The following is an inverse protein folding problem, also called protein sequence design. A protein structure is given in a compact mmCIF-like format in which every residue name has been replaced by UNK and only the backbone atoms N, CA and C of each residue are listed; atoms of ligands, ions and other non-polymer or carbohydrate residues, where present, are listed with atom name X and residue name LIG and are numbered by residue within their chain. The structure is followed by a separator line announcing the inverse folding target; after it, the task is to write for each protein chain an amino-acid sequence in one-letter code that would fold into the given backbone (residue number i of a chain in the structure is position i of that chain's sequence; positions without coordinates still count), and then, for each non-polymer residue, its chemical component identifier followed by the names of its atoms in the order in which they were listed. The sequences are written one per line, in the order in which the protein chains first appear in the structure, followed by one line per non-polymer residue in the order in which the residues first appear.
data_IF_749749975171
#
_entry.id   IF_749749975171
#
_cell.length_a   1.000
_cell.length_b   1.000
_cell.length_c   1.000
_cell.angle_alpha   90.00
_cell.angle_beta   90.00
_cell.angle_gamma   90.00
#
_symmetry.space_group_name_H-M   'P 1'
#
loop_
_entity.id
_entity.type
_entity.pdbx_description
1 polymer ?
#
# COMPACT_ATOMS: atom_id res chain seq x y z
N UNK A 1 -26.03 -73.01 8.07
CA UNK A 1 -26.49 -71.90 7.71
C UNK A 1 -25.12 -70.99 8.23
N UNK A 2 -24.63 -70.12 7.49
CA UNK A 2 -24.93 -69.11 6.61
C UNK A 2 -25.79 -68.24 7.61
N UNK A 3 -25.41 -67.04 7.62
CA UNK A 3 -24.99 -66.21 6.83
C UNK A 3 -24.22 -65.38 7.88
N UNK A 4 -23.49 -64.15 7.75
CA UNK A 4 -22.74 -63.16 6.37
C UNK A 4 -21.47 -62.51 7.22
N UNK A 5 -20.90 -62.23 6.44
CA UNK A 5 -19.70 -61.47 6.38
C UNK A 5 -20.01 -59.78 5.66
N UNK A 6 -19.86 -58.63 6.29
CA UNK A 6 -20.06 -57.22 5.90
C UNK A 6 -18.80 -56.33 6.24
N UNK A 7 -17.63 -56.11 5.00
CA UNK A 7 -16.80 -55.52 5.01
C UNK A 7 -16.91 -54.00 4.81
N UNK A 8 -16.81 -53.54 6.29
CA UNK A 8 -16.80 -51.46 6.05
C UNK A 8 -15.27 -50.88 5.81
N UNK A 9 -15.81 -50.73 4.32
CA UNK A 9 -14.46 -50.16 3.37
C UNK A 9 -14.53 -48.85 3.76
N UNK A 10 -13.59 -48.57 4.50
CA UNK A 10 -12.94 -47.47 5.59
C UNK A 10 -12.34 -46.49 4.32
N UNK A 11 -13.59 -45.60 3.64
CA UNK A 11 -12.66 -44.63 2.83
C UNK A 11 -11.86 -43.49 3.61
N UNK A 12 -10.73 -43.92 3.54
CA UNK A 12 -9.43 -42.68 4.11
C UNK A 12 -9.13 -41.70 3.34
N UNK A 13 -10.30 -40.30 3.45
CA UNK A 13 -10.27 -39.07 2.96
C UNK A 13 -8.66 -38.75 3.49
N UNK A 14 -8.12 -38.84 2.72
CA UNK A 14 -6.57 -37.73 2.39
C UNK A 14 -6.93 -37.03 2.53
N UNK A 15 -6.22 -35.68 4.07
CA UNK A 15 -6.29 -34.05 3.75
C UNK A 15 -5.57 -33.45 2.14
N UNK A 16 -5.81 -33.31 1.49
CA UNK A 16 -5.36 -32.06 0.57
C UNK A 16 -4.65 -31.03 1.35
N UNK A 17 -3.28 -31.41 2.11
CA UNK A 17 -2.39 -30.34 3.13
C UNK A 17 -1.97 -29.45 1.80
N UNK A 18 -2.93 -28.54 1.70
CA UNK A 18 -2.01 -27.21 0.91
C UNK A 18 -0.98 -26.86 1.87
N UNK A 19 0.46 -26.71 0.71
CA UNK A 19 1.68 -26.87 1.04
C UNK A 19 2.26 -25.16 1.41
N UNK A 20 1.76 -24.89 2.54
CA UNK A 20 2.05 -23.64 3.08
C UNK A 20 3.33 -24.07 3.61
N UNK A 21 4.23 -22.94 3.06
CA UNK A 21 6.06 -23.18 3.14
C UNK A 21 6.00 -23.19 4.65
N UNK A 22 6.78 -24.44 5.03
CA UNK A 22 7.09 -24.71 6.59
C UNK A 22 8.17 -23.86 6.95
N UNK A 23 7.89 -22.35 7.59
CA UNK A 23 8.93 -21.37 8.36
C UNK A 23 9.73 -21.93 9.23
N UNK A 24 10.78 -21.85 8.92
CA UNK A 24 11.57 -22.47 10.29
C UNK A 24 11.55 -22.19 11.64
N UNK A 25 11.27 -21.12 11.54
CA UNK A 25 11.36 -20.13 12.94
C UNK A 25 9.85 -18.89 12.72
N UNK A 26 9.23 -19.09 13.95
CA UNK A 26 7.50 -18.69 13.97
C UNK A 26 7.21 -18.40 14.88
N UNK A 27 7.00 -16.77 15.17
CA UNK A 27 5.96 -15.87 16.24
C UNK A 27 4.97 -15.41 15.81
N UNK A 28 4.21 -15.18 16.71
CA UNK A 28 3.01 -14.24 16.41
C UNK A 28 3.23 -12.93 17.00
N UNK A 29 2.65 -12.16 16.19
CA UNK A 29 2.96 -10.33 16.43
C UNK A 29 1.92 -9.93 16.46
N UNK A 30 1.05 -10.16 17.91
CA UNK A 30 -0.21 -9.08 17.88
C UNK A 30 -0.28 -8.34 18.81
N UNK A 31 -0.97 -7.31 18.29
CA UNK A 31 -1.47 -5.61 19.19
C UNK A 31 -2.88 -5.48 19.04
N UNK A 32 -3.03 -4.94 20.78
CA UNK A 32 -4.10 -4.58 20.47
C UNK A 32 -4.30 -2.92 21.32
N UNK A 33 -4.51 -2.43 20.47
CA UNK A 33 -4.96 -0.33 21.22
C UNK A 33 -6.04 -0.06 21.25
N UNK A 34 -6.51 0.73 22.59
CA UNK A 34 -7.77 1.32 22.47
C UNK A 34 -8.04 2.84 22.15
N UNK A 35 -6.87 3.33 20.97
CA UNK A 35 -6.54 4.76 20.67
C UNK A 35 -6.88 6.13 21.41
N UNK A 36 -7.10 6.00 23.07
CA UNK A 36 -8.10 6.41 23.99
C UNK A 36 -6.80 7.52 23.87
N UNK A 37 -7.48 8.98 23.40
CA UNK A 37 -6.80 10.36 23.07
C UNK A 37 -5.81 9.87 22.10
N UNK A 38 -5.99 8.94 21.12
CA UNK A 38 -5.04 9.46 19.90
C UNK A 38 -5.98 9.93 18.87
N UNK A 39 -5.11 10.48 17.78
CA UNK A 39 -6.02 11.56 16.56
C UNK A 39 -5.14 11.16 15.31
N UNK A 40 -3.95 10.82 15.69
CA UNK A 40 -3.47 9.76 13.99
C UNK A 40 -2.73 8.74 14.11
N UNK A 41 -2.38 8.01 13.68
CA UNK A 41 -1.38 6.94 13.37
C UNK A 41 -0.65 6.80 12.20
N UNK A 42 0.77 6.72 12.66
CA UNK A 42 1.79 6.41 12.07
C UNK A 42 2.73 5.29 11.90
N UNK A 43 3.08 4.53 10.56
CA UNK A 43 3.00 3.23 10.71
C UNK A 43 4.28 3.36 9.85
N UNK A 44 5.44 3.06 9.99
CA UNK A 44 6.89 2.51 10.15
C UNK A 44 7.27 1.34 8.91
N UNK A 45 6.85 0.68 8.00
CA UNK A 45 7.07 -0.71 7.65
C UNK A 45 8.59 -1.07 7.31
N UNK A 46 9.41 -0.43 6.96
CA UNK A 46 11.13 -0.46 6.98
C UNK A 46 10.75 -1.56 5.45
N UNK A 47 11.02 -2.74 5.35
CA UNK A 47 10.81 -3.87 4.64
C UNK A 47 10.24 -4.86 4.45
N UNK A 48 9.17 -4.55 5.13
CA UNK A 48 7.94 -5.23 5.51
C UNK A 48 6.89 -5.37 4.66
N UNK A 49 5.90 -6.04 4.60
CA UNK A 49 4.41 -6.20 3.99
C UNK A 49 3.35 -5.66 4.63
N UNK A 50 2.35 -5.07 4.59
CA UNK A 50 0.94 -5.07 5.49
C UNK A 50 0.03 -4.80 4.39
N UNK A 51 -1.13 -5.37 5.18
CA UNK A 51 -2.36 -5.29 5.13
C UNK A 51 -3.09 -4.15 6.14
N UNK A 52 -3.42 -3.42 6.22
CA UNK A 52 -4.22 -2.35 6.34
C UNK A 52 -5.88 -1.97 6.03
N UNK A 53 -6.74 -2.51 7.17
CA UNK A 53 -8.19 -2.25 6.57
C UNK A 53 -9.18 -1.15 7.53
N UNK A 54 -9.63 -0.16 6.92
CA UNK A 54 -10.65 0.68 8.06
C UNK A 54 -11.73 -0.03 8.15
N UNK A 55 -12.47 0.01 9.28
CA UNK A 55 -13.66 -0.52 9.45
C UNK A 55 -14.10 0.95 10.24
N UNK A 56 -15.55 1.38 10.19
CA UNK A 56 -16.39 2.27 10.37
C UNK A 56 -17.13 2.13 11.49
N UNK A 57 -16.87 0.53 12.14
CA UNK A 57 -17.56 0.18 13.19
C UNK A 57 -16.12 -0.08 14.32
N UNK A 58 -15.53 -0.47 14.03
CA UNK A 58 -14.29 -0.10 14.87
C UNK A 58 -14.18 1.29 15.86
N UNK A 59 -13.23 0.85 16.81
CA UNK A 59 -12.57 2.18 17.66
C UNK A 59 -11.09 1.75 18.33
N UNK A 60 -10.97 0.41 17.74
CA UNK A 60 -9.48 0.10 18.33
C UNK A 60 -8.69 -0.19 17.19
N UNK A 61 -7.13 -0.22 17.60
CA UNK A 61 -6.44 -1.08 16.78
C UNK A 61 -5.97 -2.45 17.18
N UNK A 62 -6.71 -3.01 16.08
CA UNK A 62 -6.18 -4.43 16.40
C UNK A 62 -5.57 -4.86 15.12
N UNK A 63 -3.96 -5.97 15.71
CA UNK A 63 -2.84 -6.16 14.75
C UNK A 63 -2.57 -7.52 14.50
N UNK A 64 -2.63 -8.20 13.77
CA UNK A 64 -2.84 -10.00 13.90
C UNK A 64 -1.23 -9.70 12.75
N UNK A 65 0.13 -10.41 13.52
CA UNK A 65 0.82 -10.24 12.66
C UNK A 65 2.25 -12.30 12.38
N UNK A 66 2.64 -12.64 11.85
CA UNK A 66 3.08 -13.54 11.94
C UNK A 66 4.58 -13.64 11.41
N UNK A 67 5.89 -13.27 12.22
CA UNK A 67 6.90 -13.35 11.80
C UNK A 67 7.62 -14.70 11.77
N UNK A 68 8.26 -14.87 10.30
CA UNK A 68 8.66 -15.45 10.13
C UNK A 68 10.75 -15.80 9.69
N UNK A 69 10.92 -16.45 10.11
CA UNK A 69 12.58 -16.41 9.95
C UNK A 69 13.41 -18.02 9.43
N UNK A 70 14.69 -17.66 9.04
CA UNK A 70 15.74 -18.44 8.78
C UNK A 70 16.67 -18.16 9.57
N UNK A 71 16.26 -18.16 10.77
CA UNK A 71 17.06 -18.46 12.41
C UNK A 71 16.16 -17.93 13.24
N UNK A 72 16.55 -18.45 14.71
CA UNK A 72 16.26 -17.70 15.84
C UNK A 72 16.39 -15.95 16.02
N UNK A 73 17.63 -15.34 15.74
CA UNK A 73 18.02 -14.16 15.85
C UNK A 73 17.35 -13.28 15.03
N UNK A 74 17.28 -13.87 13.99
CA UNK A 74 16.55 -13.01 12.63
C UNK A 74 14.53 -12.93 13.44
N UNK A 75 14.65 -14.39 13.78
CA UNK A 75 12.93 -14.07 14.50
C UNK A 75 13.19 -12.81 15.48
N UNK A 76 14.12 -12.95 16.32
CA UNK A 76 13.93 -11.67 17.59
C UNK A 76 14.46 -10.41 16.96
N UNK A 77 14.70 -10.14 15.85
CA UNK A 77 14.65 -8.64 15.62
C UNK A 77 13.70 -8.37 14.77
N UNK A 78 12.44 -9.19 13.76
CA UNK A 78 11.63 -8.93 13.83
C UNK A 78 10.47 -8.89 14.91
N UNK A 79 9.99 -7.46 15.43
CA UNK A 79 9.56 -6.90 16.32
C UNK A 79 8.02 -6.06 15.55
N UNK A 80 7.62 -5.72 16.58
CA UNK A 80 6.17 -4.85 16.23
C UNK A 80 6.22 -3.85 17.57
N UNK A 81 7.07 -2.75 17.36
CA UNK A 81 6.72 -2.04 18.47
C UNK A 81 5.99 -0.54 18.25
N UNK A 82 5.25 -0.10 19.55
CA UNK A 82 4.76 1.18 19.35
C UNK A 82 5.03 2.46 20.79
N UNK A 83 5.14 3.16 20.55
CA UNK A 83 5.33 4.70 20.81
C UNK A 83 4.22 6.01 21.19
N UNK A 84 4.05 6.12 21.75
CA UNK A 84 3.08 7.56 22.15
C UNK A 84 3.89 8.99 21.70
N UNK A 85 4.10 9.89 20.67
CA UNK A 85 4.24 10.96 20.69
C UNK A 85 2.90 12.00 20.71
N UNK A 86 2.57 12.52 21.33
CA UNK A 86 1.54 13.50 21.70
C UNK A 86 0.08 12.64 22.06
N UNK A 87 -0.45 12.95 21.21
CA UNK A 87 -1.88 12.38 20.33
C UNK A 87 -1.72 11.84 19.15
N UNK A 88 -0.55 11.44 18.37
CA UNK A 88 0.30 10.26 17.31
C UNK A 88 -0.15 8.92 18.27
N UNK A 89 -0.01 7.77 17.95
CA UNK A 89 0.49 6.43 17.75
C UNK A 89 1.61 6.16 16.63
N UNK A 90 2.70 5.93 17.07
CA UNK A 90 3.75 5.46 15.67
C UNK A 90 3.78 4.19 16.39
N UNK A 91 3.55 2.97 15.26
CA UNK A 91 3.96 1.74 14.81
C UNK A 91 4.98 1.61 13.78
N UNK A 92 6.19 0.92 14.91
CA UNK A 92 7.29 0.70 14.14
C UNK A 92 7.48 -1.19 13.82
N UNK A 93 7.80 -1.41 12.34
CA UNK A 93 7.24 -2.82 12.10
C UNK A 93 8.94 -3.48 11.31
N UNK A 94 9.09 -4.10 12.04
CA UNK A 94 10.91 -4.80 11.89
C UNK A 94 11.90 -3.65 11.67
N UNK A 95 11.91 -2.77 12.57
CA UNK A 95 13.24 -2.23 12.77
C UNK A 95 14.17 -2.85 13.68
N UNK A 96 14.57 -4.21 13.52
CA UNK A 96 15.77 -4.22 13.50
C UNK A 96 16.90 -5.03 12.45
N UNK A 97 17.99 -4.38 12.32
CA UNK A 97 18.78 -4.40 11.44
C UNK A 97 19.23 -5.68 10.37
N UNK A 98 19.16 -5.75 9.24
CA UNK A 98 19.25 -6.91 8.05
C UNK A 98 21.02 -7.58 8.90
N UNK A 99 21.11 -8.51 9.40
CA UNK A 99 22.59 -9.15 9.35
C UNK A 99 22.65 -9.72 7.69
N UNK A 100 23.73 -9.34 7.35
CA UNK A 100 24.11 -9.71 5.87
C UNK A 100 25.23 -10.54 5.85
N UNK A 101 24.65 -11.81 5.62
CA UNK A 101 25.95 -12.96 6.04
C UNK A 101 26.14 -13.51 4.32
N UNK A 102 27.43 -13.92 4.44
CA UNK A 102 27.78 -14.12 2.90
C UNK A 102 27.63 -15.42 2.43
N UNK A 103 26.91 -16.08 3.29
CA UNK A 103 26.86 -17.63 2.57
C UNK A 103 25.65 -18.26 3.30
N UNK A 104 23.86 -18.43 2.79
CA UNK A 104 23.08 -19.62 2.92
C UNK A 104 21.79 -17.87 2.93
N UNK A 105 20.67 -18.76 1.80
CA UNK A 105 19.67 -17.67 1.99
C UNK A 105 18.93 -17.30 3.46
N UNK A 106 19.30 -16.36 4.42
CA UNK A 106 18.48 -15.72 5.22
C UNK A 106 17.27 -15.00 4.71
N UNK A 107 16.41 -15.57 5.07
CA UNK A 107 15.00 -15.04 4.70
C UNK A 107 14.33 -14.62 6.65
N UNK A 108 13.78 -13.41 6.20
CA UNK A 108 13.04 -12.91 7.29
C UNK A 108 12.05 -11.67 6.86
N UNK A 109 10.79 -12.10 7.22
CA UNK A 109 9.60 -11.52 7.07
C UNK A 109 8.51 -11.61 8.03
N UNK A 110 7.91 -10.07 8.28
CA UNK A 110 6.75 -10.28 9.34
C UNK A 110 5.15 -9.79 8.26
N UNK A 111 4.18 -10.68 8.10
CA UNK A 111 2.87 -10.45 7.38
C UNK A 111 2.49 -9.97 8.34
N UNK A 112 1.93 -9.05 8.41
CA UNK A 112 1.04 -8.20 8.88
C UNK A 112 -0.84 -7.64 8.34
N UNK A 113 -1.80 -8.28 9.29
CA UNK A 113 -2.79 -7.11 8.99
C UNK A 113 -3.53 -6.58 9.98
N UNK A 114 -3.97 -5.41 9.91
CA UNK A 114 -4.39 -4.57 10.65
C UNK A 114 -5.47 -4.01 10.49
N UNK A 115 -6.57 -3.76 11.50
CA UNK A 115 -8.00 -3.16 11.45
C UNK A 115 -7.51 -2.17 12.44
N UNK A 116 -8.50 -0.59 11.92
CA UNK A 116 -8.70 0.10 13.09
C UNK A 116 -9.66 1.23 12.36
N UNK A 117 -10.23 2.36 13.00
CA UNK A 117 -11.22 3.18 12.86
C UNK A 117 -11.00 3.44 11.72
N UNK A 118 -12.14 3.69 10.37
CA UNK A 118 -11.80 4.01 9.50
C UNK A 118 -11.03 5.32 9.32
N UNK A 119 -12.33 6.88 10.38
CA UNK A 119 -11.94 7.88 10.10
C UNK A 119 -10.76 8.20 10.69
N UNK A 120 -10.08 7.49 10.81
CA UNK A 120 -8.14 7.98 11.88
C UNK A 120 -7.50 8.21 10.39
N UNK A 121 -7.39 9.58 10.52
CA UNK A 121 -5.72 9.82 9.52
C UNK A 121 -4.81 9.20 10.08
N UNK A 122 -4.48 8.36 8.78
CA UNK A 122 -3.18 7.46 8.43
C UNK A 122 -2.03 8.22 7.76
N UNK A 123 -0.87 7.87 8.64
CA UNK A 123 0.83 8.07 7.58
C UNK A 123 1.36 6.78 7.54
N UNK A 124 1.56 6.68 6.20
CA UNK A 124 2.19 4.87 6.13
C UNK A 124 3.58 5.63 5.92
N UNK A 125 5.00 4.96 5.72
CA UNK A 125 6.10 5.59 5.66
C UNK A 125 7.04 3.74 5.29
N UNK A 126 7.13 3.39 4.10
CA UNK A 126 7.82 1.82 3.82
C UNK A 126 9.22 2.46 2.80
N UNK A 127 9.74 1.47 3.02
CA UNK A 127 11.56 1.95 2.65
C UNK A 127 11.43 1.16 1.51
N UNK A 128 10.80 -0.13 1.59
CA UNK A 128 11.00 -1.33 0.68
C UNK A 128 9.87 -2.74 0.42
N UNK A 129 9.08 -2.56 1.70
CA UNK A 129 8.16 -2.95 2.03
C UNK A 129 6.26 -3.13 1.26
N UNK A 130 5.72 -3.78 0.83
CA UNK A 130 4.42 -3.60 -0.09
C UNK A 130 3.31 -3.06 1.33
N UNK A 131 2.83 -1.84 0.58
CA UNK A 131 1.53 -1.45 1.91
C UNK A 131 0.04 -1.56 0.86
N UNK A 132 -0.92 -2.71 1.09
CA UNK A 132 -2.15 -2.71 0.89
C UNK A 132 -3.00 -1.61 1.44
N UNK A 133 -3.94 -1.24 1.11
CA UNK A 133 -4.81 -0.06 2.20
C UNK A 133 -5.70 0.07 1.44
N UNK A 134 -7.36 -0.19 2.39
CA UNK A 134 -8.39 -0.33 2.00
C UNK A 134 -9.03 0.41 3.27
N UNK A 135 -10.16 1.07 2.46
CA UNK A 135 -11.12 1.39 3.48
C UNK A 135 -11.34 2.75 4.68
N UNK A 136 -10.50 3.44 4.26
CA UNK A 136 -10.12 4.67 5.01
C UNK A 136 -10.78 5.86 4.61
N UNK A 137 -10.92 7.01 5.35
CA UNK A 137 -11.51 8.10 5.14
C UNK A 137 -10.20 9.01 4.12
N UNK A 138 -9.10 8.63 5.27
CA UNK A 138 -7.96 9.60 4.37
C UNK A 138 -6.74 9.11 4.49
N UNK A 139 -5.51 8.93 3.57
CA UNK A 139 -4.28 8.50 3.99
C UNK A 139 -3.29 9.71 2.91
N UNK A 140 -2.37 9.57 3.80
CA UNK A 140 -0.98 10.05 3.84
C UNK A 140 0.51 8.44 3.34
N UNK A 141 0.64 8.81 1.94
CA UNK A 141 1.61 7.42 2.32
C UNK A 141 2.99 7.70 1.41
N UNK A 142 4.04 7.71 1.98
CA UNK A 142 5.34 7.44 1.38
C UNK A 142 5.85 6.24 0.96
N UNK A 143 6.88 5.96 -0.14
CA UNK A 143 7.17 4.84 -0.15
C UNK A 143 8.75 5.11 -0.86
N UNK A 144 9.93 4.50 -0.66
CA UNK A 144 10.84 4.62 -1.05
C UNK A 144 11.07 3.60 -2.19
N UNK A 145 10.80 2.21 -2.09
CA UNK A 145 11.03 1.15 -3.31
C UNK A 145 10.27 0.63 -3.32
N UNK A 146 9.32 0.15 -2.08
CA UNK A 146 8.20 -1.03 -2.00
C UNK A 146 6.95 -0.43 -2.77
N UNK A 147 5.67 -1.34 -3.44
CA UNK A 147 5.06 -0.71 -3.96
C UNK A 147 3.41 -0.35 -2.42
N UNK A 148 2.95 0.52 -3.24
CA UNK A 148 1.30 0.64 -2.56
C UNK A 148 0.18 0.72 -3.45
N UNK A 149 -0.76 -0.19 -3.01
CA UNK A 149 -2.29 -0.39 -3.64
C UNK A 149 -3.02 0.06 -2.46
N UNK A 150 -3.64 1.07 -2.86
CA UNK A 150 -4.62 1.69 -2.48
C UNK A 150 -5.91 2.04 -2.93
N UNK A 151 -6.81 1.16 -2.22
CA UNK A 151 -8.52 1.38 -2.46
C UNK A 151 -9.27 1.99 -1.50
N UNK A 152 -10.31 2.14 -2.01
CA UNK A 152 -11.63 2.37 -1.39
C UNK A 152 -11.17 3.55 -0.53
N UNK A 153 -10.81 4.45 -0.67
CA UNK A 153 -10.42 5.96 -0.08
C UNK A 153 -11.67 7.27 0.39
N UNK A 154 -12.24 6.99 1.04
CA UNK A 154 -13.11 8.24 0.62
C UNK A 154 -13.23 9.89 0.39
N UNK A 155 -11.80 9.87 0.95
CA UNK A 155 -11.23 11.06 1.17
C UNK A 155 -10.34 11.70 0.15
N UNK A 156 -9.77 12.41 0.58
CA UNK A 156 -7.91 12.90 -0.21
C UNK A 156 -7.06 11.61 0.46
N UNK A 157 -6.19 11.08 -0.75
CA UNK A 157 -4.94 10.18 -0.84
C UNK A 157 -3.70 11.13 -1.09
N UNK A 158 -2.98 11.30 -0.15
CA UNK A 158 -1.99 12.24 -0.63
C UNK A 158 -0.45 10.85 -0.72
N UNK A 159 0.31 10.40 -1.87
CA UNK A 159 1.45 9.58 -2.16
C UNK A 159 2.55 10.24 -2.54
N UNK A 160 3.90 9.79 -2.35
CA UNK A 160 4.97 10.33 -2.79
C UNK A 160 5.69 8.67 -3.08
N UNK A 161 6.60 8.78 -3.72
CA UNK A 161 7.02 7.39 -4.01
C UNK A 161 8.63 7.86 -5.05
N UNK A 162 9.73 7.31 -4.31
CA UNK A 162 11.11 7.25 -4.84
C UNK A 162 11.15 6.17 -6.12
N UNK A 163 10.94 4.70 -6.00
CA UNK A 163 10.85 3.85 -7.25
C UNK A 163 9.81 2.45 -7.23
N UNK A 164 8.96 2.88 -5.93
CA UNK A 164 7.99 1.73 -6.18
C UNK A 164 6.59 2.06 -6.96
N UNK A 165 6.39 1.44 -7.33
CA UNK A 165 4.63 1.61 -8.23
C UNK A 165 3.26 1.87 -7.04
N UNK A 166 2.26 2.49 -7.65
CA UNK A 166 1.18 2.81 -6.93
C UNK A 166 0.05 2.97 -7.61
N UNK A 167 -0.59 2.11 -7.12
CA UNK A 167 -2.12 1.71 -8.01
C UNK A 167 -3.28 1.87 -7.10
N UNK A 168 -4.18 2.74 -7.34
CA UNK A 168 -4.75 3.69 -6.93
C UNK A 168 -6.44 3.12 -7.16
N UNK A 169 -6.93 2.53 -6.80
CA UNK A 169 -8.83 2.63 -6.89
C UNK A 169 -9.72 3.19 -6.37
N UNK A 170 -11.12 3.72 -6.67
CA UNK A 170 -12.15 4.62 -6.00
C UNK A 170 -11.71 5.62 -4.63
N UNK A 171 -11.20 6.65 -5.00
CA UNK A 171 -10.63 7.23 -4.16
C UNK A 171 -11.31 8.66 -4.27
N UNK A 172 -11.29 9.67 -3.18
CA UNK A 172 -12.02 10.86 -2.86
C UNK A 172 -11.33 11.92 -3.72
N UNK A 173 -10.04 11.88 -3.59
CA UNK A 173 -9.42 12.98 -4.63
C UNK A 173 -7.68 12.68 -4.17
N UNK A 174 -7.00 12.87 -5.54
CA UNK A 174 -5.45 12.31 -5.33
C UNK A 174 -4.69 13.85 -5.13
N UNK A 175 -3.18 13.57 -4.21
CA UNK A 175 -2.49 14.93 -4.14
C UNK A 175 -0.82 13.59 -4.36
N UNK A 176 -0.64 13.46 -5.82
CA UNK A 176 0.68 12.85 -5.61
C UNK A 176 1.67 14.10 -5.51
N UNK A 177 2.52 14.01 -4.91
CA UNK A 177 3.66 15.21 -4.84
C UNK A 177 5.14 14.71 -5.46
N UNK A 178 5.34 13.84 -5.04
CA UNK A 178 6.27 13.23 -6.36
C UNK A 178 6.54 12.00 -6.43
N UNK A 179 6.61 11.66 -7.73
CA UNK A 179 6.62 10.16 -8.52
C UNK A 179 7.70 10.12 -9.10
N UNK A 180 9.19 9.63 -8.66
CA UNK A 180 10.35 9.52 -9.07
C UNK A 180 10.39 8.22 -10.25
N UNK A 181 10.78 6.99 -9.85
CA UNK A 181 11.04 6.06 -11.51
C UNK A 181 9.87 4.96 -11.41
N UNK A 182 9.35 4.86 -10.06
CA UNK A 182 7.76 3.88 -10.41
C UNK A 182 6.98 4.25 -10.63
N UNK A 183 5.99 4.03 -11.23
CA UNK A 183 4.61 4.15 -11.86
C UNK A 183 3.50 4.69 -11.22
N UNK A 184 2.73 5.63 -11.91
CA UNK A 184 1.60 5.93 -11.07
C UNK A 184 0.43 5.48 -11.86
N UNK A 185 -0.43 4.44 -11.45
CA UNK A 185 -1.55 3.62 -11.98
C UNK A 185 -3.10 4.59 -11.15
N UNK A 186 -4.13 5.61 -11.28
CA UNK A 186 -4.93 5.94 -10.31
C UNK A 186 -6.38 6.10 -11.51
N UNK A 187 -7.37 5.02 -10.88
CA UNK A 187 -8.51 5.01 -11.59
C UNK A 187 -9.80 5.27 -10.31
N UNK A 188 -10.80 5.82 -10.95
CA UNK A 188 -11.56 6.09 -10.46
C UNK A 188 -12.21 7.85 -9.33
N UNK A 189 -10.74 8.20 -9.70
CA UNK A 189 -10.59 9.63 -8.56
C UNK A 189 -12.04 10.23 -8.72
N UNK A 190 -12.70 10.44 -7.20
CA UNK A 190 -13.95 10.94 -7.76
C UNK A 190 -14.06 12.67 -7.57
N UNK A 191 -12.73 13.15 -7.28
CA UNK A 191 -12.75 14.87 -7.32
C UNK A 191 -11.51 15.55 -8.05
N UNK A 192 -10.94 16.06 -7.62
CA UNK A 192 -9.41 16.58 -8.12
C UNK A 192 -8.34 15.57 -7.94
N UNK A 193 -7.52 15.65 -9.18
CA UNK A 193 -5.98 14.70 -9.37
C UNK A 193 -5.05 15.83 -8.57
N UNK A 194 -3.87 16.10 -8.40
CA UNK A 194 -3.06 16.93 -8.32
C UNK A 194 -1.54 16.28 -7.97
N UNK A 195 -0.60 16.52 -9.27
CA UNK A 195 0.90 16.28 -9.18
C UNK A 195 1.95 16.93 -9.52
N UNK A 196 2.56 16.33 -8.29
CA UNK A 196 3.41 17.78 -8.44
C UNK A 196 4.79 17.64 -9.35
N UNK A 197 5.37 16.54 -9.03
CA UNK A 197 6.63 15.62 -9.82
C UNK A 197 6.79 14.82 -10.60
N UNK A 198 6.65 14.45 -11.79
CA UNK A 198 6.75 13.28 -11.93
C UNK A 198 8.02 13.00 -12.79
N UNK A 199 8.86 11.78 -12.35
CA UNK A 199 10.42 11.88 -12.72
C UNK A 199 10.18 11.08 -13.82
N UNK A 200 10.78 9.75 -13.86
CA UNK A 200 11.09 8.72 -15.05
C UNK A 200 10.05 7.98 -14.96
N UNK A 201 9.03 7.63 -14.38
CA UNK A 201 8.43 6.79 -14.28
C UNK A 201 7.06 7.10 -15.29
N UNK A 202 6.20 6.16 -15.30
CA UNK A 202 5.03 6.35 -16.40
C UNK A 202 3.53 6.74 -15.64
N UNK A 203 3.02 7.42 -15.92
CA UNK A 203 1.50 8.00 -14.78
C UNK A 203 0.23 7.76 -16.20
N UNK A 204 -0.74 7.14 -15.55
CA UNK A 204 -1.79 6.66 -15.81
C UNK A 204 -3.03 7.51 -14.90
N UNK A 205 -3.77 8.15 -15.27
CA UNK A 205 -5.04 8.78 -14.62
C UNK A 205 -6.00 8.33 -15.48
N UNK A 206 -7.26 7.48 -15.06
CA UNK A 206 -8.34 7.14 -15.54
C UNK A 206 -9.97 7.54 -14.72
N UNK A 207 -10.59 7.90 -15.58
CA UNK A 207 -11.83 7.92 -14.82
C UNK A 207 -11.98 9.38 -13.37
N UNK A 208 -11.49 10.45 -13.82
CA UNK A 208 -11.35 11.56 -12.93
C UNK A 208 -12.59 12.75 -12.74
N UNK A 209 -13.17 12.69 -11.43
CA UNK A 209 -14.43 13.49 -11.86
C UNK A 209 -14.28 15.05 -11.68
N UNK A 210 -13.18 15.45 -11.20
CA UNK A 210 -12.89 17.06 -10.92
C UNK A 210 -11.63 17.06 -12.30
N UNK A 211 -11.03 18.15 -11.93
CA UNK A 211 -10.07 18.33 -12.30
C UNK A 211 -8.54 17.65 -12.27
N UNK A 212 -8.10 17.70 -13.46
CA UNK A 212 -6.33 17.33 -13.22
C UNK A 212 -5.30 18.48 -13.85
N UNK A 213 -4.70 18.53 -12.85
CA UNK A 213 -3.28 19.41 -12.56
C UNK A 213 -2.31 18.51 -12.16
N UNK A 214 -0.77 19.02 -13.32
CA UNK A 214 0.39 18.26 -13.19
C UNK A 214 1.30 19.15 -13.06
N UNK A 215 2.00 19.41 -12.27
CA UNK A 215 2.94 20.35 -12.20
C UNK A 215 4.23 20.44 -13.56
N UNK A 216 5.21 19.65 -13.39
CA UNK A 216 5.98 18.83 -14.32
C UNK A 216 6.29 17.30 -14.03
N UNK A 217 6.40 17.07 -15.93
CA UNK A 217 6.86 15.66 -16.30
C UNK A 217 8.21 15.96 -16.61
N UNK A 218 9.07 15.11 -16.00
CA UNK A 218 10.27 14.70 -16.68
C UNK A 218 10.46 13.99 -18.09
N UNK A 219 10.67 12.54 -17.97
CA UNK A 219 11.49 11.89 -19.00
C UNK A 219 10.20 10.21 -19.13
N UNK A 220 9.69 10.54 -18.16
CA UNK A 220 8.28 9.25 -18.47
C UNK A 220 6.93 10.49 -18.62
N UNK A 221 5.94 9.32 -19.63
CA UNK A 221 5.05 9.40 -20.35
C UNK A 221 3.41 9.70 -19.41
N UNK A 222 2.61 10.92 -20.03
CA UNK A 222 1.53 10.86 -18.94
C UNK A 222 0.09 10.42 -19.90
N UNK A 223 -0.41 9.59 -19.23
CA UNK A 223 -1.89 9.47 -20.15
C UNK A 223 -2.76 9.97 -19.31
N UNK A 224 -4.18 10.49 -19.55
CA UNK A 224 -5.02 10.96 -19.12
C UNK A 224 -6.76 10.81 -19.56
N UNK A 225 -7.09 9.89 -19.14
CA UNK A 225 -8.33 9.21 -19.76
C UNK A 225 -9.82 10.18 -18.89
N UNK A 226 -10.88 10.18 -19.63
CA UNK A 226 -11.72 10.76 -19.04
C UNK A 226 -12.35 11.48 -17.84
N UNK A 227 -11.94 12.56 -17.73
CA UNK A 227 -11.91 13.74 -16.71
C UNK A 227 -13.33 14.51 -16.96
N UNK A 228 -14.26 14.90 -16.46
CA UNK A 228 -15.07 15.79 -16.02
C UNK A 228 -14.63 17.05 -16.32
N UNK A 229 -13.29 17.64 -15.07
CA UNK A 229 -13.16 19.10 -15.39
C UNK A 229 -12.10 19.28 -16.34
N UNK A 230 -11.05 20.13 -16.10
CA UNK A 230 -10.08 20.54 -17.18
C UNK A 230 -8.69 19.60 -16.65
N UNK A 231 -7.83 19.96 -17.71
CA UNK A 231 -6.77 19.17 -18.01
C UNK A 231 -5.42 20.36 -18.35
N UNK A 232 -4.42 20.31 -16.64
CA UNK A 232 -3.45 21.18 -17.10
C UNK A 232 -2.14 20.58 -16.52
N UNK A 233 -0.97 20.36 -17.99
CA UNK A 233 0.03 20.84 -17.08
C UNK A 233 0.87 21.60 -17.37
N UNK A 234 1.76 21.76 -16.41
CA UNK A 234 2.52 23.00 -15.83
C UNK A 234 3.79 23.16 -16.94
N UNK A 235 4.93 22.06 -17.19
CA UNK A 235 6.13 21.68 -17.60
C UNK A 235 6.13 20.11 -17.89
N UNK A 236 6.57 20.25 -19.39
CA UNK A 236 7.07 18.88 -19.33
C UNK A 236 8.47 18.92 -20.38
N UNK A 237 9.24 17.90 -19.82
CA UNK A 237 10.53 17.44 -20.37
C UNK A 237 10.39 16.39 -21.75
N UNK A 238 11.31 15.68 -22.01
CA UNK A 238 10.85 14.70 -23.17
C UNK A 238 10.25 13.13 -23.45
N UNK A 239 9.14 13.58 -21.99
CA UNK A 239 8.10 12.75 -21.97
C UNK A 239 6.84 13.10 -22.93
N UNK A 240 5.72 11.89 -23.49
CA UNK A 240 4.73 12.33 -24.25
C UNK A 240 3.54 12.39 -23.02
N UNK A 241 2.66 13.32 -23.58
CA UNK A 241 1.07 13.76 -22.93
C UNK A 241 0.43 13.14 -23.87
N UNK A 242 -0.32 11.86 -23.46
CA UNK A 242 -1.66 11.46 -24.38
C UNK A 242 -3.43 11.74 -23.77
N UNK A 243 -3.73 12.62 -23.99
CA UNK A 243 -4.97 12.42 -23.66
C UNK A 243 -6.47 12.34 -24.41
N UNK A 244 -7.56 11.75 -23.66
CA UNK A 244 -8.54 11.56 -23.96
C UNK A 244 -9.72 12.33 -22.90
N UNK A 245 -10.91 12.84 -24.03
CA UNK A 245 -12.04 12.67 -23.28
C UNK A 245 -12.23 13.38 -21.92
N UNK A 246 -11.53 14.41 -22.36
CA UNK A 246 -11.32 15.96 -21.77
C UNK A 246 -13.10 16.75 -21.64
N UNK A 247 -13.86 17.01 -20.25
CA UNK A 247 -14.85 17.72 -20.64
C UNK A 247 -14.64 19.12 -20.30
N UNK A 248 -13.86 19.73 -19.82
CA UNK A 248 -13.12 20.80 -19.40
C UNK A 248 -12.38 21.46 -20.34
N UNK A 249 -11.85 22.61 -20.24
CA UNK A 249 -10.27 22.98 -21.28
C UNK A 249 -9.11 22.09 -21.17
N UNK A 250 -8.54 21.79 -21.98
CA UNK A 250 -7.15 21.37 -21.86
C UNK A 250 -5.89 22.43 -22.08
N UNK A 251 -4.89 22.52 -21.27
CA UNK A 251 -3.57 23.20 -21.17
C UNK A 251 -2.39 22.03 -21.35
N UNK A 252 -1.91 22.14 -22.43
CA UNK A 252 -0.53 21.09 -22.38
C UNK A 252 0.59 21.50 -22.99
N UNK A 253 1.78 21.81 -23.03
CA UNK A 253 2.77 22.85 -23.58
C UNK A 253 3.21 22.25 -24.49
N UNK A 254 4.01 22.93 -25.78
CA UNK A 254 4.11 22.14 -27.14
C UNK A 254 5.55 22.20 -26.57
N UNK A 255 5.73 20.94 -27.66
CA UNK A 255 7.74 20.54 -28.00
C UNK A 255 8.50 21.58 -27.86
N UNK A 256 7.79 23.06 -28.47
CA UNK A 256 8.81 23.89 -29.15
C UNK A 256 8.59 25.40 -28.34
N UNK A 257 8.25 25.45 -27.12
CA UNK A 257 7.64 26.23 -26.10
C UNK A 257 9.05 26.43 -25.41
#
# INVERSE_FOLDING_TARGET
MRYLLVSLALLLALPLTAAAHECRYTAPRNLHDDLAGIRGVQIELHSQDMHLTGDGNSKTLDVTGRACASSQSALEHLQLTTRREGDQLIIDVGGGGFEVRLFGVSYAYLDLQMKLPANMPISINTGSGDAYVHGLAQLNAQAGSGDLHIDDISGEVSVTTGSGDVELSDVGSLRAGSIGSGDLQARSIHGDAHLGSVGSGDVTLENVGGNVDVGTIGSGDLVVRDVRGNFTVGAKGSGDVSHSNIGGKVSVPRDDD
#
